data_IF_454782632974
#
_entry.id   IF_454782632974
#
_cell.length_a   1.000
_cell.length_b   1.000
_cell.length_c   1.000
_cell.angle_alpha   90.00
_cell.angle_beta   90.00
_cell.angle_gamma   90.00
#
_symmetry.space_group_name_H-M   'P 1'
#
loop_
_entity.id
_entity.type
_entity.pdbx_description
1 polymer ?
#
# COMPACT_ATOMS: atom_id res chain seq x y z
N UNK A 1 -38.01 11.88 -13.73
CA UNK A 1 -38.33 12.56 -14.93
C UNK A 1 -36.46 11.67 -16.12
N UNK A 2 -36.48 11.08 -16.42
CA UNK A 2 -35.50 10.99 -17.24
C UNK A 2 -35.89 10.13 -18.32
N UNK A 3 -35.84 10.63 -19.73
CA UNK A 3 -36.62 10.62 -20.84
C UNK A 3 -36.68 9.27 -21.77
N UNK A 4 -36.77 8.30 -22.28
CA UNK A 4 -36.95 7.65 -22.82
C UNK A 4 -37.12 7.75 -24.53
N UNK A 5 -35.32 7.91 -25.24
CA UNK A 5 -35.90 8.29 -26.84
C UNK A 5 -35.89 7.03 -27.67
N UNK A 6 -37.12 6.88 -27.83
CA UNK A 6 -37.08 5.93 -28.74
C UNK A 6 -36.95 5.96 -30.42
N UNK A 7 -36.05 5.22 -30.96
CA UNK A 7 -35.15 5.29 -31.68
C UNK A 7 -35.61 4.53 -33.05
N UNK A 8 -36.73 5.04 -34.01
CA UNK A 8 -37.29 4.40 -35.31
C UNK A 8 -36.29 4.26 -36.80
N UNK A 9 -36.16 3.16 -37.01
CA UNK A 9 -35.39 3.10 -38.28
C UNK A 9 -36.26 3.52 -39.57
N UNK A 10 -36.11 4.99 -40.42
CA UNK A 10 -36.70 5.00 -41.01
C UNK A 10 -35.86 4.62 -42.53
N UNK A 11 -36.35 3.94 -43.16
CA UNK A 11 -36.00 3.19 -44.50
C UNK A 11 -36.56 4.07 -45.88
N UNK A 12 -34.77 4.47 -46.36
CA UNK A 12 -34.94 4.86 -47.57
C UNK A 12 -34.03 3.80 -48.35
N UNK A 13 -34.55 3.01 -48.79
CA UNK A 13 -34.53 2.22 -50.24
C UNK A 13 -34.69 3.11 -51.40
N UNK A 14 -33.51 4.00 -52.10
CA UNK A 14 -32.88 4.34 -53.00
C UNK A 14 -32.19 3.22 -54.07
N UNK A 15 -32.56 2.27 -54.73
CA UNK A 15 -32.34 1.73 -55.83
C UNK A 15 -30.83 2.25 -57.15
N UNK A 16 -29.94 2.64 -56.92
CA UNK A 16 -29.03 2.88 -57.98
C UNK A 16 -28.83 1.76 -58.57
N UNK A 17 -29.31 1.24 -59.51
CA UNK A 17 -28.97 0.59 -61.02
C UNK A 17 -27.86 1.33 -61.68
N UNK A 18 -26.49 1.63 -60.60
CA UNK A 18 -25.43 1.44 -61.28
C UNK A 18 -25.00 -0.35 -61.60
N UNK A 19 -25.21 -0.57 -63.68
CA UNK A 19 -24.95 -1.60 -64.12
C UNK A 19 -23.31 -1.10 -64.78
N UNK A 20 -22.42 -1.69 -63.51
CA UNK A 20 -20.86 -1.53 -64.02
C UNK A 20 -20.92 -2.62 -64.77
N UNK A 21 -19.97 -2.05 -65.97
CA UNK A 21 -20.02 -3.46 -66.90
C UNK A 21 -18.71 -3.65 -66.33
N UNK A 22 -18.76 -5.33 -66.48
CA UNK A 22 -17.17 -6.16 -66.07
C UNK A 22 -16.52 -5.78 -67.33
N UNK A 23 -15.61 -4.44 -67.07
CA UNK A 23 -14.42 -4.68 -67.83
C UNK A 23 -13.25 -5.54 -67.22
N UNK A 24 -13.35 -7.13 -68.27
CA UNK A 24 -12.43 -8.01 -68.08
C UNK A 24 -11.25 -7.26 -68.26
N UNK A 25 -10.55 -6.40 -67.88
CA UNK A 25 -9.16 -6.39 -67.99
C UNK A 25 -8.27 -7.72 -67.64
N UNK A 26 -7.84 -8.28 -68.54
CA UNK A 26 -7.26 -9.40 -68.66
C UNK A 26 -5.80 -9.28 -68.24
N UNK A 27 -5.15 -9.88 -66.76
CA UNK A 27 -3.99 -9.98 -65.58
C UNK A 27 -3.11 -10.89 -66.87
N UNK A 28 -3.38 -10.54 -68.11
CA UNK A 28 -2.34 -10.99 -68.71
C UNK A 28 -0.91 -10.74 -69.15
N UNK A 29 -0.37 -9.69 -68.24
CA UNK A 29 0.61 -8.82 -68.15
C UNK A 29 1.31 -9.04 -67.46
N UNK A 30 1.09 -9.15 -66.17
CA UNK A 30 1.81 -9.42 -65.26
C UNK A 30 3.55 -10.02 -65.22
N UNK A 31 4.21 -9.30 -64.73
CA UNK A 31 5.72 -10.11 -64.78
C UNK A 31 5.63 -10.85 -63.29
N UNK A 32 6.12 -11.75 -63.46
CA UNK A 32 6.34 -12.74 -62.14
C UNK A 32 7.23 -12.41 -61.17
N UNK A 33 7.69 -11.48 -61.03
CA UNK A 33 8.37 -10.43 -60.22
C UNK A 33 7.64 -9.90 -59.51
N UNK A 34 6.15 -9.17 -60.12
CA UNK A 34 5.15 -8.29 -59.09
C UNK A 34 4.13 -9.41 -58.68
N UNK A 35 4.22 -10.65 -58.84
CA UNK A 35 3.82 -11.65 -58.44
C UNK A 35 4.17 -11.91 -56.83
N UNK A 36 5.67 -12.38 -57.27
CA UNK A 36 6.34 -12.21 -56.27
C UNK A 36 6.03 -11.03 -54.84
N UNK A 37 6.49 -10.35 -55.79
CA UNK A 37 6.31 -9.13 -54.30
C UNK A 37 5.16 -8.44 -53.74
N UNK A 38 3.86 -8.92 -54.73
CA UNK A 38 2.38 -9.38 -53.77
C UNK A 38 2.47 -10.25 -53.27
N UNK A 39 2.62 -11.51 -53.33
CA UNK A 39 2.70 -12.05 -52.33
C UNK A 39 3.51 -12.13 -50.98
N UNK A 40 4.59 -11.00 -51.11
CA UNK A 40 5.20 -10.77 -49.76
C UNK A 40 5.19 -9.75 -49.04
N UNK A 41 4.24 -8.50 -49.74
CA UNK A 41 3.68 -7.80 -48.98
C UNK A 41 2.44 -7.91 -48.28
N UNK A 42 1.33 -9.36 -49.25
CA UNK A 42 0.34 -9.71 -48.18
C UNK A 42 0.74 -10.77 -46.80
N UNK A 43 2.33 -11.49 -46.99
CA UNK A 43 2.36 -12.43 -46.09
C UNK A 43 3.26 -11.26 -44.95
N UNK A 44 3.59 -10.13 -45.13
CA UNK A 44 4.03 -8.90 -44.06
C UNK A 44 2.53 -8.61 -43.43
N UNK A 45 1.82 -8.36 -44.38
CA UNK A 45 0.74 -7.67 -43.78
C UNK A 45 -0.18 -8.45 -43.03
N UNK A 46 -0.03 -9.93 -43.75
CA UNK A 46 -0.96 -10.93 -42.26
C UNK A 46 0.11 -11.26 -41.11
N UNK A 47 1.59 -11.27 -41.09
CA UNK A 47 2.04 -10.97 -39.78
C UNK A 47 1.75 -10.15 -38.91
N UNK A 48 1.80 -8.41 -39.59
CA UNK A 48 1.11 -7.37 -38.82
C UNK A 48 -0.20 -7.48 -38.13
N UNK A 49 -1.05 -8.13 -39.19
CA UNK A 49 -2.27 -8.60 -38.21
C UNK A 49 -2.46 -9.40 -37.11
N UNK A 50 -1.98 -10.59 -37.43
CA UNK A 50 -1.71 -11.62 -36.41
C UNK A 50 -1.37 -10.99 -34.94
N UNK A 51 -0.34 -9.83 -35.03
CA UNK A 51 0.39 -9.20 -33.96
C UNK A 51 -0.92 -8.03 -33.11
N UNK A 52 -1.17 -7.51 -34.09
CA UNK A 52 -2.35 -6.70 -33.64
C UNK A 52 -3.10 -7.62 -33.12
N UNK A 53 -3.39 -8.77 -33.03
CA UNK A 53 -4.48 -9.32 -32.77
C UNK A 53 -3.99 -10.16 -31.94
N UNK A 54 -2.73 -10.36 -31.39
CA UNK A 54 -2.12 -10.95 -30.07
C UNK A 54 -2.26 -9.86 -29.06
N UNK A 55 -1.98 -8.41 -29.67
CA UNK A 55 -2.12 -7.10 -28.85
C UNK A 55 -3.76 -7.02 -28.13
N UNK A 56 -4.47 -6.98 -29.28
CA UNK A 56 -5.82 -6.71 -28.41
C UNK A 56 -6.45 -7.82 -27.35
N UNK A 57 -6.13 -8.86 -27.70
CA UNK A 57 -6.05 -10.01 -26.54
C UNK A 57 -5.78 -9.76 -25.42
N UNK A 58 -4.49 -9.67 -25.47
CA UNK A 58 -3.60 -9.37 -24.10
C UNK A 58 -4.10 -7.79 -23.14
N UNK A 59 -4.59 -6.93 -24.26
CA UNK A 59 -5.08 -6.15 -23.94
C UNK A 59 -6.27 -6.41 -22.95
N UNK A 60 -7.29 -7.12 -23.19
CA UNK A 60 -8.52 -7.64 -22.60
C UNK A 60 -8.37 -8.41 -21.74
N UNK A 61 -7.35 -9.17 -21.30
CA UNK A 61 -6.94 -9.84 -20.26
C UNK A 61 -5.95 -9.61 -19.07
N UNK A 62 -5.51 -7.98 -19.53
CA UNK A 62 -4.80 -7.03 -18.46
C UNK A 62 -6.17 -6.40 -17.84
N UNK A 63 -7.11 -5.83 -18.82
CA UNK A 63 -8.23 -4.80 -18.44
C UNK A 63 -9.08 -5.55 -17.35
N UNK A 64 -9.65 -7.40 -17.74
CA UNK A 64 -9.81 -8.48 -16.56
C UNK A 64 -8.97 -7.90 -15.30
N UNK A 65 -7.56 -8.31 -15.46
CA UNK A 65 -6.76 -8.39 -14.56
C UNK A 65 -6.79 -6.95 -13.13
N UNK A 66 -6.92 -5.87 -13.96
CA UNK A 66 -7.14 -5.19 -13.24
C UNK A 66 -8.29 -4.30 -12.55
N UNK A 67 -9.45 -4.97 -12.97
CA UNK A 67 -11.17 -5.10 -12.44
C UNK A 67 -10.87 -6.07 -11.22
N UNK A 68 -10.35 -7.14 -11.58
CA UNK A 68 -10.03 -8.40 -10.13
C UNK A 68 -9.39 -7.30 -9.10
N UNK A 69 -7.97 -6.67 -9.62
CA UNK A 69 -7.27 -6.60 -8.51
C UNK A 69 -7.85 -5.47 -7.79
N UNK A 70 -9.08 -4.38 -8.23
CA UNK A 70 -8.98 -3.31 -7.53
C UNK A 70 -10.33 -3.82 -6.96
N UNK A 71 -11.22 -4.44 -7.58
CA UNK A 71 -12.05 -5.45 -6.64
C UNK A 71 -11.52 -5.90 -5.33
N UNK A 72 -9.99 -6.40 -5.37
CA UNK A 72 -9.59 -7.17 -4.12
C UNK A 72 -8.92 -5.52 -3.55
N UNK A 73 -8.35 -4.72 -3.75
CA UNK A 73 -8.17 -3.48 -2.84
C UNK A 73 -9.44 -2.69 -2.27
N UNK A 74 -10.20 -2.76 -3.23
CA UNK A 74 -11.45 -2.32 -1.99
C UNK A 74 -12.01 -2.99 -1.21
N UNK A 75 -11.93 -4.30 -1.28
CA UNK A 75 -12.64 -5.10 -0.26
C UNK A 75 -11.43 -5.08 1.08
N UNK A 76 -9.87 -4.89 0.57
CA UNK A 76 -8.73 -5.05 1.67
C UNK A 76 -9.04 -3.93 2.59
N UNK A 77 -9.08 -2.11 1.61
CA UNK A 77 -9.66 -1.12 2.06
C UNK A 77 -10.66 -1.33 3.58
N UNK A 78 -11.77 -1.78 3.26
CA UNK A 78 -13.01 -1.94 4.18
C UNK A 78 -12.42 -2.41 4.82
N UNK A 79 -11.74 -3.49 4.57
CA UNK A 79 -11.40 -4.57 5.54
C UNK A 79 -10.32 -3.52 6.56
N UNK A 80 -9.29 -2.71 6.46
CA UNK A 80 -8.41 -2.07 7.41
C UNK A 80 -9.35 -0.86 7.76
N UNK A 81 -10.24 -0.53 7.06
CA UNK A 81 -11.13 0.61 7.58
C UNK A 81 -11.77 -0.08 8.82
N UNK A 82 -12.47 -1.16 8.95
CA UNK A 82 -13.33 -1.75 9.99
C UNK A 82 -12.20 -1.95 11.50
N UNK A 83 -10.98 -2.69 10.78
CA UNK A 83 -10.03 -2.58 11.62
C UNK A 83 -9.37 -1.12 12.45
N UNK A 84 -8.95 0.19 11.83
CA UNK A 84 -9.01 0.73 12.24
C UNK A 84 -9.85 1.54 13.27
N UNK A 85 -11.04 1.25 12.91
CA UNK A 85 -12.12 1.77 13.81
C UNK A 85 -12.49 0.93 15.17
N UNK A 86 -12.18 -0.20 14.86
CA UNK A 86 -11.90 -1.46 16.00
C UNK A 86 -10.57 -0.79 17.46
N UNK A 87 -9.86 -0.57 17.17
CA UNK A 87 -8.48 -0.19 17.59
C UNK A 87 -8.84 1.43 18.34
N UNK A 88 -9.72 1.97 17.54
CA UNK A 88 -10.09 3.56 17.60
C UNK A 88 -11.31 3.40 19.17
N UNK A 89 -12.34 2.32 18.98
CA UNK A 89 -12.88 2.16 20.55
C UNK A 89 -12.12 1.80 21.53
N UNK A 90 -11.27 0.35 21.46
CA UNK A 90 -10.32 0.34 22.17
C UNK A 90 -9.57 1.30 22.73
N UNK A 91 -8.86 2.12 22.19
CA UNK A 91 -8.18 2.94 22.55
C UNK A 91 -8.92 4.08 23.63
N UNK A 92 -10.51 4.62 22.90
CA UNK A 92 -11.35 5.65 23.79
C UNK A 92 -11.25 5.04 25.31
N UNK A 93 -11.76 3.52 24.98
CA UNK A 93 -12.05 2.89 26.33
C UNK A 93 -11.13 3.02 27.10
N UNK A 94 -10.05 2.63 26.89
CA UNK A 94 -8.84 3.05 27.85
C UNK A 94 -8.59 4.45 28.38
N UNK A 95 -8.88 5.11 27.50
CA UNK A 95 -8.69 6.44 28.13
C UNK A 95 -9.46 6.81 28.92
N UNK A 96 -11.14 6.39 29.07
CA UNK A 96 -11.93 6.18 29.98
C UNK A 96 -11.51 5.60 30.91
N UNK A 97 -11.15 4.58 31.45
CA UNK A 97 -10.67 3.79 32.45
C UNK A 97 -9.57 4.16 33.03
N UNK A 98 -8.53 4.88 32.43
CA UNK A 98 -7.06 5.90 33.01
C UNK A 98 -7.96 7.15 33.33
N UNK A 99 -8.93 7.94 32.75
CA UNK A 99 -9.47 9.00 33.54
C UNK A 99 -10.22 8.76 34.65
N UNK A 100 -11.04 7.44 34.64
CA UNK A 100 -11.67 7.09 36.23
C UNK A 100 -11.04 6.58 36.91
N UNK A 101 -9.40 6.12 36.84
CA UNK A 101 -8.22 5.76 37.73
C UNK A 101 -7.91 7.20 38.45
N UNK A 102 -7.71 8.09 37.69
CA UNK A 102 -7.44 9.41 37.81
C UNK A 102 -8.01 9.77 39.07
N UNK A 103 -9.50 9.91 38.48
CA UNK A 103 -10.32 10.71 39.45
C UNK A 103 -10.29 9.88 41.00
N UNK A 104 -10.54 8.37 40.83
CA UNK A 104 -10.80 7.80 42.10
C UNK A 104 -9.29 8.08 43.03
N UNK A 105 -8.00 7.72 42.14
CA UNK A 105 -7.05 7.99 43.16
C UNK A 105 -7.09 9.79 43.47
N UNK A 106 -7.67 10.67 43.22
CA UNK A 106 -7.46 11.98 43.53
C UNK A 106 -8.63 12.07 44.51
N UNK A 107 -9.86 11.35 44.91
CA UNK A 107 -10.74 11.23 45.95
C UNK A 107 -9.84 10.39 47.22
N UNK A 108 -8.74 9.34 46.80
CA UNK A 108 -8.25 8.76 48.06
C UNK A 108 -7.43 9.24 48.45
N UNK A 109 -6.61 10.69 48.10
CA UNK A 109 -5.98 11.67 47.83
C UNK A 109 -6.33 12.71 49.28
N UNK A 110 -7.21 13.01 48.33
CA UNK A 110 -8.21 13.90 49.42
C UNK A 110 -8.88 13.47 50.87
N UNK A 111 -8.94 12.72 50.93
CA UNK A 111 -9.39 11.77 52.27
C UNK A 111 -7.83 11.44 52.91
N UNK A 112 -6.79 11.16 52.49
CA UNK A 112 -5.33 11.03 53.33
C UNK A 112 -4.74 12.27 53.63
N UNK A 113 -5.43 13.50 53.03
CA UNK A 113 -4.97 14.91 53.32
C UNK A 113 -5.55 15.14 54.53
N UNK A 114 -7.01 14.82 54.79
CA UNK A 114 -8.15 15.31 55.54
C UNK A 114 -7.71 14.19 56.95
N UNK A 115 -6.91 13.16 56.82
CA UNK A 115 -7.07 12.39 57.85
C UNK A 115 -5.83 12.67 58.93
N UNK A 116 -4.85 13.18 58.20
CA UNK A 116 -3.19 13.15 58.49
C UNK A 116 -3.17 14.60 59.48
N UNK A 117 -3.33 15.24 60.37
CA UNK A 117 -3.46 16.69 61.18
C UNK A 117 -1.94 16.13 62.13
N UNK A 118 -1.16 15.80 61.45
CA UNK A 118 0.55 16.00 62.20
C UNK A 118 1.74 16.07 61.09
N UNK A 119 2.45 17.12 61.40
CA UNK A 119 4.36 16.63 61.40
C UNK A 119 4.73 16.03 59.91
N UNK A 120 5.28 17.27 59.60
CA UNK A 120 6.40 16.59 58.27
C UNK A 120 7.19 15.25 59.24
N UNK A 121 7.09 14.39 58.77
CA UNK A 121 8.11 13.05 58.85
C UNK A 121 9.13 13.43 58.10
N UNK A 122 10.37 13.90 58.46
CA UNK A 122 11.61 13.92 58.04
C UNK A 122 12.06 12.06 57.51
N UNK A 123 11.70 12.06 56.15
CA UNK A 123 11.72 10.71 55.70
C UNK A 123 13.83 10.63 55.75
N UNK A 124 14.19 9.93 56.05
CA UNK A 124 15.25 9.68 56.35
C UNK A 124 16.03 8.82 55.36
N UNK A 125 16.64 9.76 54.32
CA UNK A 125 17.77 9.66 53.32
C UNK A 125 18.11 8.28 53.88
N UNK A 126 17.73 7.48 52.95
CA UNK A 126 18.19 5.39 53.21
C UNK A 126 17.93 4.93 51.57
N UNK A 127 19.11 4.34 51.24
CA UNK A 127 19.02 3.60 49.65
C UNK A 127 18.62 4.11 48.43
N UNK A 128 18.38 5.27 47.94
CA UNK A 128 18.29 5.90 46.50
C UNK A 128 19.50 4.98 45.49
N UNK A 129 20.72 4.47 46.32
CA UNK A 129 21.47 3.39 45.09
C UNK A 129 20.87 2.65 44.03
N UNK A 130 19.81 2.00 44.61
CA UNK A 130 19.49 1.04 43.90
C UNK A 130 18.41 1.04 42.79
N UNK A 131 17.94 2.22 42.62
CA UNK A 131 16.60 2.63 41.22
C UNK A 131 17.11 3.02 40.34
N UNK A 132 18.26 3.50 40.67
CA UNK A 132 18.78 4.81 39.43
C UNK A 132 19.34 3.39 38.18
N UNK A 133 20.20 2.69 38.71
CA UNK A 133 20.44 1.95 37.87
C UNK A 133 19.86 1.20 36.55
N UNK A 134 18.17 0.58 37.35
CA UNK A 134 17.39 0.32 36.82
C UNK A 134 16.39 1.09 35.58
N UNK A 135 16.94 2.29 35.80
CA UNK A 135 16.46 3.21 34.57
C UNK A 135 17.43 3.10 33.50
N UNK A 136 18.56 3.38 33.88
CA UNK A 136 19.46 3.53 32.70
C UNK A 136 19.47 2.11 31.99
N UNK A 137 19.36 0.96 32.35
CA UNK A 137 19.22 -0.44 31.86
C UNK A 137 18.23 -0.32 30.73
N UNK A 138 16.81 0.26 31.23
CA UNK A 138 15.87 0.14 30.70
C UNK A 138 15.99 1.27 28.87
N UNK A 139 16.44 2.47 29.25
CA UNK A 139 16.90 3.26 28.44
C UNK A 139 18.09 2.91 27.25
N UNK A 140 19.26 1.87 27.89
CA UNK A 140 19.52 1.15 26.70
C UNK A 140 19.57 0.30 25.88
N UNK A 141 18.40 -0.73 26.71
CA UNK A 141 17.53 -1.52 26.21
C UNK A 141 16.47 -1.09 24.82
N UNK A 142 15.95 -0.11 25.07
CA UNK A 142 15.23 0.75 24.23
C UNK A 142 16.03 1.60 23.12
N UNK A 143 16.94 1.80 23.60
CA UNK A 143 17.56 2.37 22.47
C UNK A 143 18.18 1.11 21.54
N UNK A 144 18.97 0.04 21.82
CA UNK A 144 19.66 -1.12 21.12
C UNK A 144 18.58 -1.83 20.49
N UNK A 145 16.46 -1.61 20.74
CA UNK A 145 15.90 -2.17 19.56
C UNK A 145 15.58 -1.40 18.89
N UNK A 146 15.45 0.20 19.05
CA UNK A 146 15.23 0.92 17.87
C UNK A 146 16.30 1.01 17.12
N UNK A 147 17.71 0.81 17.25
CA UNK A 147 18.72 0.48 16.46
C UNK A 147 18.49 -0.39 15.17
N UNK A 148 17.77 -1.89 16.36
CA UNK A 148 17.72 -3.16 15.24
C UNK A 148 16.76 -2.82 14.54
N UNK A 149 15.58 -2.34 15.08
CA UNK A 149 14.47 -2.19 13.94
C UNK A 149 14.56 -0.98 12.68
N UNK A 150 15.09 -0.08 12.59
CA UNK A 150 15.71 0.59 12.21
C UNK A 150 16.34 -0.31 11.22
N UNK A 151 17.65 -0.98 11.12
CA UNK A 151 18.06 -2.02 10.19
C UNK A 151 17.47 -3.42 9.75
N UNK A 152 16.40 -3.06 10.59
CA UNK A 152 15.55 -4.33 9.95
C UNK A 152 14.34 -3.67 8.51
N UNK A 153 14.54 -2.54 8.84
CA UNK A 153 13.38 -1.44 8.07
C UNK A 153 13.76 -1.12 6.62
N UNK A 154 16.15 -1.25 6.97
CA UNK A 154 16.34 -1.70 5.05
C UNK A 154 17.36 -0.34 5.59
N UNK A 155 17.26 0.77 6.75
CA UNK A 155 18.08 2.03 6.33
C UNK A 155 19.33 1.84 6.61
N UNK A 156 19.98 2.03 6.13
CA UNK A 156 21.45 2.02 5.95
C UNK A 156 22.46 2.28 7.78
N UNK A 157 23.08 1.79 7.87
CA UNK A 157 24.23 1.96 9.26
C UNK A 157 24.79 3.48 9.25
N UNK A 158 25.18 3.47 8.25
CA UNK A 158 25.53 5.02 8.50
C UNK A 158 24.72 6.21 8.70
N UNK A 159 23.39 6.22 8.05
CA UNK A 159 22.22 7.10 8.66
C UNK A 159 21.71 7.03 10.08
N UNK A 160 21.84 5.65 10.55
CA UNK A 160 21.40 4.91 11.56
C UNK A 160 22.14 5.73 12.78
N UNK A 161 23.65 5.64 12.28
CA UNK A 161 24.61 6.26 13.59
C UNK A 161 24.33 7.91 13.46
N UNK A 162 23.88 8.56 12.46
CA UNK A 162 24.12 10.36 12.29
C UNK A 162 22.69 10.29 13.23
N UNK A 163 21.95 9.30 13.11
CA UNK A 163 20.34 9.89 13.91
C UNK A 163 20.27 9.60 15.02
N UNK A 164 21.03 8.67 15.33
CA UNK A 164 21.33 7.87 17.08
C UNK A 164 22.34 8.66 17.98
N UNK A 165 23.30 8.96 16.97
CA UNK A 165 24.38 9.45 17.28
C UNK A 165 25.44 8.78 18.11
N UNK A 166 25.63 7.70 17.30
CA UNK A 166 26.34 6.42 17.82
C UNK A 166 27.71 6.19 16.83
N UNK A 167 28.86 5.76 17.46
CA UNK A 167 29.64 5.41 16.05
C UNK A 167 29.38 4.18 15.62
N UNK A 168 29.75 3.94 14.65
CA UNK A 168 29.15 2.74 13.39
C UNK A 168 29.63 1.29 14.11
N UNK A 169 30.90 1.64 14.80
CA UNK A 169 30.99 0.20 15.21
C UNK A 169 30.37 -0.22 16.71
N UNK A 170 30.00 0.68 17.58
CA UNK A 170 29.05 0.52 18.40
C UNK A 170 27.68 0.01 18.06
N UNK A 171 27.50 0.39 16.91
CA UNK A 171 25.88 -0.21 15.88
C UNK A 171 26.17 -1.74 15.94
N UNK A 172 27.73 -1.55 15.04
CA UNK A 172 27.79 -3.58 14.49
C UNK A 172 27.93 -4.41 15.53
N UNK A 173 28.14 -3.50 17.22
CA UNK A 173 28.28 -4.44 18.36
C UNK A 173 27.30 -4.50 18.39
N UNK A 174 26.06 -4.01 18.91
CA UNK A 174 24.93 -4.11 19.01
C UNK A 174 24.34 -5.28 17.73
N UNK A 175 24.17 -4.50 16.70
CA UNK A 175 23.81 -5.71 15.82
C UNK A 175 24.00 -7.15 15.81
N UNK A 176 25.38 -7.12 16.15
CA UNK A 176 26.01 -8.65 16.19
C UNK A 176 25.39 -9.38 17.74
N UNK A 177 25.04 -8.90 18.57
CA UNK A 177 24.15 -9.54 19.74
C UNK A 177 23.10 -9.77 19.43
N UNK A 178 22.14 -9.26 18.74
CA UNK A 178 21.20 -9.76 18.44
C UNK A 178 20.92 -10.55 17.22
N UNK A 179 21.97 -10.82 16.33
CA UNK A 179 22.14 -11.87 15.75
C UNK A 179 22.36 -13.29 15.97
N UNK A 180 22.90 -13.48 17.21
CA UNK A 180 23.24 -14.60 17.75
C UNK A 180 22.61 -15.48 18.38
N UNK A 181 21.04 -14.88 18.29
CA UNK A 181 20.04 -14.94 18.99
C UNK A 181 18.75 -15.19 17.79
#
# INVERSE_FOLDING_TARGET
>A
MVSRLIYTPRSHHRLWCLRSQPESHGLTGLRPLDLIAIAFVSGLLMVVLLETLEIVRLKKRIARLETETNKRLSSLERGSEALRSEVQRIRDSLLDRVVSIENTLSEILKHLERATPSKPVWVSKSDSIGSEQRGNDLKRRALELKIVNMYRSGIPVKQIAREVGLSRATIYRILRKYRAT
#
